data_IF_697684349895
#
_entry.id   IF_697684349895
#
_cell.length_a   1.000
_cell.length_b   1.000
_cell.length_c   1.000
_cell.angle_alpha   90.00
_cell.angle_beta   90.00
_cell.angle_gamma   90.00
#
_symmetry.space_group_name_H-M   'P 1'
#
loop_
_entity.id
_entity.type
_entity.pdbx_description
1 polymer ?
#
# COMPACT_ATOMS: atom_id res chain seq x y z
N UNK A 1 -27.23 11.45 -7.83
CA UNK A 1 -26.67 9.96 -7.67
C UNK A 1 -27.58 9.28 -8.32
N UNK A 2 -27.09 8.03 -9.02
CA UNK A 2 -27.60 7.06 -9.66
C UNK A 2 -27.87 6.07 -8.79
N UNK A 3 -29.17 5.55 -9.37
CA UNK A 3 -29.23 4.38 -8.60
C UNK A 3 -28.53 3.03 -8.27
N UNK A 4 -27.62 2.81 -8.93
CA UNK A 4 -26.50 1.77 -9.23
C UNK A 4 -25.53 2.11 -8.43
N UNK A 5 -25.07 3.06 -8.14
CA UNK A 5 -23.87 4.03 -7.58
C UNK A 5 -24.72 3.83 -6.12
N UNK A 6 -26.12 4.35 -5.64
CA UNK A 6 -26.41 4.24 -4.19
C UNK A 6 -26.49 2.49 -3.76
N UNK A 7 -26.90 2.02 -4.88
CA UNK A 7 -26.56 0.27 -4.06
C UNK A 7 -25.48 -0.07 -4.38
N UNK A 8 -24.27 0.34 -4.52
CA UNK A 8 -22.84 -0.15 -4.51
C UNK A 8 -22.19 0.85 -3.59
N UNK A 9 -22.40 1.75 -3.10
CA UNK A 9 -22.14 2.66 -1.85
C UNK A 9 -22.66 1.74 -0.56
N UNK A 10 -24.15 0.83 -0.62
CA UNK A 10 -24.15 0.29 0.47
C UNK A 10 -23.53 -1.31 0.32
N UNK A 11 -22.98 -1.66 -0.33
CA UNK A 11 -21.98 -3.02 0.19
C UNK A 11 -20.44 -2.74 -0.03
N UNK A 12 -20.32 -1.79 -0.33
CA UNK A 12 -18.82 -1.27 -0.04
C UNK A 12 -18.20 -2.02 1.21
N UNK A 13 -17.26 -2.72 1.05
CA UNK A 13 -16.42 -3.04 2.42
C UNK A 13 -15.51 -2.23 3.06
N UNK A 14 -15.93 -2.04 4.29
CA UNK A 14 -14.65 -1.54 5.21
C UNK A 14 -13.00 -2.18 5.58
N UNK A 15 -12.47 -2.30 4.13
CA UNK A 15 -11.17 -2.86 4.03
C UNK A 15 -10.19 -2.11 2.87
N UNK A 16 -8.72 -2.47 3.21
CA UNK A 16 -7.98 -1.47 1.97
C UNK A 16 -8.40 -2.29 0.71
N UNK A 17 -8.09 -1.30 -0.61
CA UNK A 17 -8.13 -1.94 -1.85
C UNK A 17 -8.27 -0.62 -2.96
N UNK A 18 -8.71 -0.63 -3.67
CA UNK A 18 -8.29 0.17 -4.86
C UNK A 18 -9.98 0.28 -5.27
N UNK A 19 -10.36 1.68 -5.69
CA UNK A 19 -11.47 1.44 -6.62
C UNK A 19 -11.30 2.06 -7.65
N UNK A 20 -12.13 1.71 -8.53
CA UNK A 20 -12.18 1.91 -9.98
C UNK A 20 -13.83 2.63 -9.98
N UNK A 21 -13.64 3.97 -10.66
CA UNK A 21 -14.87 4.61 -10.86
C UNK A 21 -15.46 4.64 -12.43
N UNK A 22 -16.34 4.13 -13.13
CA UNK A 22 -16.65 3.94 -14.75
C UNK A 22 -17.68 4.62 -14.77
N UNK A 23 -17.51 5.04 -16.72
CA UNK A 23 -18.83 6.24 -17.57
C UNK A 23 -19.53 4.81 -17.91
N UNK A 24 -20.89 5.75 -18.23
CA UNK A 24 -21.70 4.93 -19.06
C UNK A 24 -21.41 3.69 -20.23
N UNK A 25 -20.21 4.28 -20.78
CA UNK A 25 -19.96 3.12 -21.69
C UNK A 25 -18.58 1.93 -21.20
N UNK A 26 -18.42 2.09 -19.62
CA UNK A 26 -17.52 1.27 -18.92
C UNK A 26 -16.20 1.75 -18.98
N UNK A 27 -15.92 2.57 -19.70
CA UNK A 27 -14.34 3.53 -18.92
C UNK A 27 -13.93 3.90 -17.47
N UNK A 28 -12.54 3.27 -17.22
CA UNK A 28 -12.73 3.94 -16.22
C UNK A 28 -12.00 5.10 -15.95
N UNK A 29 -12.50 6.56 -15.46
CA UNK A 29 -12.47 7.85 -15.51
C UNK A 29 -11.59 7.78 -14.27
N UNK A 30 -11.55 7.69 -13.67
CA UNK A 30 -11.00 7.86 -12.42
C UNK A 30 -10.55 6.33 -11.03
N UNK A 31 -9.61 6.45 -11.07
CA UNK A 31 -9.15 4.88 -9.69
C UNK A 31 -8.31 5.86 -8.48
N UNK A 32 -8.48 5.32 -7.50
CA UNK A 32 -7.65 5.59 -6.81
C UNK A 32 -7.81 4.47 -5.43
N UNK A 33 -7.01 4.82 -4.66
CA UNK A 33 -6.93 3.66 -2.96
C UNK A 33 -7.40 4.35 -1.46
N UNK A 34 -7.09 3.40 -0.79
CA UNK A 34 -8.14 3.36 0.62
C UNK A 34 -7.69 2.36 1.22
N UNK A 35 -7.26 2.61 2.51
CA UNK A 35 -7.39 1.75 3.74
C UNK A 35 -8.90 1.25 4.23
N UNK A 36 -9.77 2.23 3.88
CA UNK A 36 -11.08 1.71 3.80
C UNK A 36 -11.87 1.93 2.79
N UNK A 37 -12.38 1.19 2.27
CA UNK A 37 -13.27 1.61 0.60
C UNK A 37 -14.33 2.12 0.87
N UNK A 38 -15.26 1.52 1.92
CA UNK A 38 -16.31 2.16 2.04
C UNK A 38 -16.27 3.37 2.55
N UNK A 39 -15.73 4.58 3.33
CA UNK A 39 -16.00 5.54 4.11
C UNK A 39 -15.42 6.44 2.99
N UNK A 40 -14.01 5.76 2.25
CA UNK A 40 -13.42 6.96 0.88
C UNK A 40 -14.32 7.03 0.04
N UNK A 41 -14.80 6.19 -0.29
CA UNK A 41 -15.48 6.46 -1.59
C UNK A 41 -17.27 7.17 -1.71
N UNK A 42 -17.47 7.04 -0.25
CA UNK A 42 -18.66 7.29 0.00
C UNK A 42 -18.36 8.98 0.00
N UNK A 43 -17.19 9.33 0.77
CA UNK A 43 -16.49 10.59 0.91
C UNK A 43 -17.09 11.44 -0.62
N UNK A 44 -17.04 11.06 -1.64
CA UNK A 44 -17.56 11.99 -3.10
C UNK A 44 -18.43 12.05 -3.11
N UNK A 45 -19.60 11.51 -2.41
CA UNK A 45 -20.87 11.80 -2.58
C UNK A 45 -21.17 13.09 -1.53
N UNK A 46 -20.79 13.05 -0.33
CA UNK A 46 -21.30 13.63 0.67
C UNK A 46 -20.48 15.27 0.97
N UNK A 47 -19.19 14.82 0.95
CA UNK A 47 -18.69 16.08 0.74
C UNK A 47 -17.46 16.57 -0.30
N UNK A 48 -17.13 16.68 -1.30
CA UNK A 48 -16.49 17.67 -2.44
C UNK A 48 -15.39 18.60 -2.42
N UNK A 49 -16.00 19.35 -1.18
CA UNK A 49 -15.26 20.61 -0.50
C UNK A 49 -15.37 21.45 -1.95
N UNK A 50 -13.46 22.41 -1.90
CA UNK A 50 -13.65 23.18 -3.07
C UNK A 50 -12.68 22.61 -4.48
N UNK A 51 -13.64 21.72 -4.70
CA UNK A 51 -12.70 20.58 -5.61
C UNK A 51 -13.58 20.15 -6.98
N UNK A 52 -14.25 21.34 -7.96
CA UNK A 52 -14.95 21.42 -8.63
C UNK A 52 -14.77 20.31 -10.11
N UNK A 53 -13.74 19.79 -10.30
CA UNK A 53 -13.02 18.74 -11.13
C UNK A 53 -13.97 17.24 -10.35
N UNK A 54 -13.40 17.56 -8.95
CA UNK A 54 -14.46 16.19 -8.62
C UNK A 54 -15.90 16.06 -8.67
N UNK A 55 -16.53 17.23 -8.32
CA UNK A 55 -17.85 17.29 -8.73
C UNK A 55 -18.31 16.80 -10.45
N UNK A 56 -17.51 17.29 -11.20
CA UNK A 56 -17.43 16.39 -12.68
C UNK A 56 -17.52 15.06 -13.15
N UNK A 57 -16.20 14.55 -12.18
CA UNK A 57 -15.93 13.28 -12.37
C UNK A 57 -17.50 12.70 -11.91
N UNK A 58 -17.48 12.66 -10.63
CA UNK A 58 -18.64 12.06 -9.41
C UNK A 58 -20.05 12.20 -10.58
N UNK A 59 -20.28 13.36 -11.48
CA UNK A 59 -21.99 13.39 -12.38
C UNK A 59 -21.75 12.35 -13.32
N UNK A 60 -20.45 11.99 -13.63
CA UNK A 60 -20.40 11.01 -14.58
C UNK A 60 -20.22 9.50 -14.56
N UNK A 61 -20.10 9.35 -13.03
CA UNK A 61 -20.10 7.57 -12.00
C UNK A 61 -20.74 7.08 -12.52
N UNK A 62 -21.02 6.03 -12.96
CA UNK A 62 -21.94 4.91 -13.67
C UNK A 62 -22.02 3.86 -12.84
N UNK A 63 -20.78 3.13 -12.67
CA UNK A 63 -20.50 2.16 -11.68
C UNK A 63 -19.30 2.27 -11.06
N UNK A 64 -19.73 1.70 -9.63
CA UNK A 64 -18.06 1.63 -8.93
C UNK A 64 -17.57 0.51 -8.97
N UNK A 65 -16.16 0.06 -9.10
CA UNK A 65 -15.81 -1.65 -9.06
C UNK A 65 -14.67 -1.68 -8.01
N UNK A 66 -14.58 -1.80 -6.60
CA UNK A 66 -13.76 -2.19 -5.88
C UNK A 66 -12.89 -3.17 -6.21
N UNK A 67 -12.11 -3.38 -5.64
CA UNK A 67 -10.78 -4.12 -5.47
C UNK A 67 -10.12 -4.18 -4.12
N UNK A 68 -10.61 -5.83 -3.62
CA UNK A 68 -10.49 -5.82 -2.34
C UNK A 68 -8.80 -5.98 -2.17
N UNK A 69 -7.81 -4.92 -0.71
CA UNK A 69 -6.53 -6.05 -1.27
C UNK A 69 -6.14 -6.64 0.18
N UNK A 70 -5.48 -7.07 0.29
CA UNK A 70 -4.80 -7.39 1.96
C UNK A 70 -3.95 -6.34 2.95
N UNK A 71 -4.25 -5.25 2.13
CA UNK A 71 -3.25 -4.30 2.83
C UNK A 71 -3.41 -2.76 2.25
N UNK A 72 -2.39 -2.16 2.77
CA UNK A 72 -2.50 -0.68 1.94
C UNK A 72 -1.12 -0.70 1.03
N UNK A 73 -0.22 -1.30 1.17
CA UNK A 73 0.88 -1.28 0.43
C UNK A 73 0.31 -2.01 -0.82
N UNK A 74 -0.92 -3.38 -0.81
CA UNK A 74 -0.87 -3.69 -2.27
C UNK A 74 -1.85 -2.72 -2.55
N UNK A 75 -2.81 -2.36 -2.12
CA UNK A 75 -3.50 -1.25 -2.88
C UNK A 75 -2.67 -0.08 -3.65
N UNK A 76 -1.53 -0.06 -2.85
CA UNK A 76 -0.62 1.11 -3.96
C UNK A 76 -0.22 1.19 -4.83
N UNK A 77 0.62 -0.46 -4.66
CA UNK A 77 0.74 -1.68 -5.74
C UNK A 77 0.11 -1.47 -6.95
N UNK A 78 -1.12 -2.02 -6.30
CA UNK A 78 -2.37 -2.44 -7.73
C UNK A 78 -2.97 -1.00 -7.83
N UNK A 79 -2.96 0.38 -7.75
CA UNK A 79 -3.53 1.44 -7.51
C UNK A 79 -2.51 2.03 -8.68
N UNK A 80 -1.29 1.90 -8.53
CA UNK A 80 0.25 2.11 -9.57
C UNK A 80 0.11 1.21 -10.25
N UNK A 81 -0.14 0.08 -10.73
CA UNK A 81 -0.12 -0.51 -12.13
C UNK A 81 -1.55 -0.57 -12.83
N UNK A 82 -2.24 0.05 -12.06
CA UNK A 82 -4.10 0.31 -12.84
C UNK A 82 -3.71 1.45 -13.56
N UNK A 83 -2.91 2.42 -12.46
CA UNK A 83 -3.13 4.29 -13.30
C UNK A 83 -2.09 3.94 -14.76
N UNK A 84 -1.20 2.97 -14.62
CA UNK A 84 -0.36 2.85 -16.04
C UNK A 84 -1.25 2.23 -16.90
N UNK A 85 -1.93 1.05 -16.75
CA UNK A 85 -2.26 0.47 -17.80
C UNK A 85 -3.90 1.49 -18.09
N UNK A 86 -4.51 2.23 -17.36
CA UNK A 86 -5.89 2.96 -17.42
C UNK A 86 -5.98 4.89 -17.70
N UNK A 87 -5.08 5.26 -18.52
CA UNK A 87 -4.60 6.63 -18.51
C UNK A 87 -6.13 7.18 -18.23
N UNK A 88 -6.79 7.58 -16.77
CA UNK A 88 -8.05 7.87 -16.13
C UNK A 88 -7.57 9.49 -16.39
N UNK A 89 -8.82 9.94 -17.27
CA UNK A 89 -8.86 11.63 -17.07
C UNK A 89 -9.19 12.76 -16.03
N UNK A 90 -9.32 11.81 -14.71
CA UNK A 90 -9.64 12.48 -13.52
C UNK A 90 -8.67 12.49 -12.68
N UNK A 91 -7.94 11.30 -13.10
CA UNK A 91 -6.67 11.62 -12.10
C UNK A 91 -5.56 12.43 -12.52
N UNK A 92 -4.63 13.26 -11.55
CA UNK A 92 -3.89 14.40 -11.76
C UNK A 92 -2.33 13.95 -12.06
N UNK A 93 -1.99 12.84 -11.32
CA UNK A 93 -0.42 12.23 -11.44
C UNK A 93 -0.95 10.81 -12.19
N UNK A 94 0.19 11.22 -13.24
CA UNK A 94 0.39 10.34 -14.18
C UNK A 94 1.78 9.84 -13.68
N UNK A 95 2.04 8.96 -12.10
CA UNK A 95 3.46 8.70 -12.41
C UNK A 95 3.72 7.52 -11.44
N UNK A 96 4.34 6.38 -11.92
CA UNK A 96 5.14 5.37 -11.39
C UNK A 96 5.90 5.74 -10.32
N UNK A 97 5.26 5.65 -9.21
CA UNK A 97 6.13 5.83 -7.78
C UNK A 97 6.98 4.56 -8.15
N UNK A 98 8.52 5.04 -8.14
CA UNK A 98 9.31 3.97 -7.85
C UNK A 98 9.14 3.29 -6.70
N UNK A 99 9.40 1.78 -7.07
CA UNK A 99 9.80 1.43 -6.07
C UNK A 99 11.28 0.86 -5.31
N UNK A 100 11.24 1.06 -3.97
CA UNK A 100 12.29 1.45 -3.01
C UNK A 100 12.60 0.20 -2.15
N UNK A 101 13.41 -0.22 -1.70
CA UNK A 101 14.26 -0.59 -0.58
C UNK A 101 15.27 -0.45 0.43
N UNK A 102 14.89 -0.38 1.62
CA UNK A 102 15.81 -0.18 2.87
C UNK A 102 16.70 -0.68 2.87
N UNK A 103 17.62 -0.66 2.65
CA UNK A 103 18.93 -1.10 2.82
C UNK A 103 19.97 -1.00 4.25
N UNK A 104 20.23 -1.72 4.92
CA UNK A 104 21.11 -1.61 6.31
C UNK A 104 22.20 -2.62 6.66
N UNK A 105 23.22 -1.45 6.06
CA UNK A 105 24.60 -1.88 6.56
C UNK A 105 25.22 -1.70 8.19
N UNK A 106 25.70 -2.92 8.53
CA UNK A 106 26.02 -3.51 9.73
C UNK A 106 27.77 -3.55 9.87
N UNK A 107 28.26 -3.84 8.38
CA UNK A 107 30.03 -3.41 8.58
C UNK A 107 30.30 -2.66 9.37
N UNK A 108 31.58 -2.14 10.38
CA UNK A 108 31.99 -1.55 11.14
C UNK A 108 32.75 -0.16 10.84
N UNK A 109 33.12 -0.56 9.79
CA UNK A 109 33.87 0.72 9.40
C UNK A 109 32.80 2.08 8.74
N UNK A 110 31.43 1.47 8.27
CA UNK A 110 30.25 2.09 7.52
C UNK A 110 28.84 1.67 7.73
N UNK A 111 28.22 1.97 9.09
CA UNK A 111 27.18 1.59 9.12
C UNK A 111 26.30 2.14 8.90
N UNK A 112 25.17 2.53 8.06
CA UNK A 112 24.38 3.38 7.49
C UNK A 112 23.06 2.75 7.40
N UNK A 113 21.31 2.98 6.67
CA UNK A 113 20.48 2.55 6.90
C UNK A 113 20.07 3.40 5.47
N UNK A 114 20.00 3.27 4.41
CA UNK A 114 20.22 3.87 2.92
C UNK A 114 18.50 3.83 2.18
N UNK A 115 18.33 4.46 1.47
CA UNK A 115 17.19 3.77 0.71
C UNK A 115 17.82 4.08 -1.15
N UNK A 116 17.36 2.48 -1.86
CA UNK A 116 17.90 2.40 -3.17
C UNK A 116 16.69 1.83 -3.46
N UNK A 117 16.88 1.87 -4.91
CA UNK A 117 15.85 1.36 -5.92
C UNK A 117 16.17 0.02 -6.44
N UNK A 118 17.61 -0.09 -6.03
CA UNK A 118 17.47 -2.01 -6.58
C UNK A 118 18.03 -2.49 -5.08
N UNK A 119 18.19 -4.06 -5.19
CA UNK A 119 19.02 -4.70 -4.35
C UNK A 119 19.94 -5.30 -4.97
N UNK A 120 21.09 -5.25 -3.99
CA UNK A 120 22.46 -5.84 -4.24
C UNK A 120 22.98 -7.46 -3.82
N UNK A 121 23.62 -7.83 -4.12
CA UNK A 121 24.04 -9.14 -3.49
C UNK A 121 25.54 -8.44 -2.78
N UNK A 122 24.95 -7.25 -1.66
CA UNK A 122 26.42 -7.35 -1.34
C UNK A 122 26.73 -7.39 0.27
N UNK A 123 25.36 -8.49 1.08
CA UNK A 123 25.51 -8.90 2.10
C UNK A 123 24.81 -7.86 3.30
N UNK A 124 24.88 -6.56 2.45
CA UNK A 124 23.47 -5.93 3.66
C UNK A 124 22.16 -6.87 3.70
N UNK A 125 21.29 -6.10 4.69
CA UNK A 125 19.86 -6.86 4.92
C UNK A 125 19.17 -5.66 4.20
N UNK A 126 18.17 -6.20 3.50
CA UNK A 126 17.14 -5.34 2.78
C UNK A 126 16.09 -5.53 3.12
N UNK A 127 15.09 -4.56 3.52
CA UNK A 127 13.91 -4.41 3.73
C UNK A 127 12.94 -3.90 2.53
N UNK A 128 11.93 -4.00 2.09
CA UNK A 128 10.70 -3.54 1.04
C UNK A 128 9.87 -5.22 0.41
N UNK A 129 9.89 -4.50 -0.65
CA UNK A 129 10.11 -3.40 -1.78
C UNK A 129 8.49 -2.11 -1.12
N UNK A 130 9.13 -1.11 -1.18
CA UNK A 130 8.22 0.18 -0.60
C UNK A 130 7.51 1.02 -2.16
N UNK A 131 6.71 1.33 -2.51
CA UNK A 131 6.78 2.38 -3.23
C UNK A 131 6.62 3.84 -2.93
N UNK A 132 7.02 4.77 -3.54
CA UNK A 132 7.51 5.59 -3.18
C UNK A 132 8.80 6.11 -2.31
N UNK A 133 9.57 7.13 -3.00
CA UNK A 133 11.03 7.13 -1.93
C UNK A 133 10.63 8.21 -0.93
N UNK A 134 9.95 9.13 -1.14
CA UNK A 134 9.76 10.31 0.23
C UNK A 134 9.35 9.51 1.53
N UNK A 135 8.18 8.51 1.25
CA UNK A 135 7.67 7.81 2.73
C UNK A 135 8.87 6.87 2.94
N UNK A 136 9.41 6.43 2.14
CA UNK A 136 10.86 5.58 2.55
C UNK A 136 12.16 6.16 3.37
N UNK A 137 11.93 7.10 2.87
CA UNK A 137 13.13 8.37 2.93
C UNK A 137 13.02 8.90 4.76
N UNK A 138 11.79 9.73 4.61
CA UNK A 138 11.10 10.12 5.77
C UNK A 138 11.18 8.94 6.97
N UNK A 139 10.64 7.78 6.77
CA UNK A 139 11.07 6.61 7.27
C UNK A 139 12.41 6.48 8.19
N UNK A 140 13.44 6.17 6.81
CA UNK A 140 15.00 5.76 7.60
C UNK A 140 15.42 7.30 8.55
N UNK A 141 15.09 8.44 8.12
CA UNK A 141 15.10 9.73 8.86
C UNK A 141 14.66 9.72 9.87
N UNK A 142 13.37 8.88 10.13
CA UNK A 142 12.87 8.93 12.01
C UNK A 142 13.57 7.62 12.28
N UNK A 143 14.37 6.80 11.98
CA UNK A 143 14.87 5.56 12.24
C UNK A 143 16.51 5.91 12.74
N UNK A 144 16.84 6.66 11.87
CA UNK A 144 18.42 7.42 11.92
C UNK A 144 18.04 8.24 13.39
N UNK A 145 16.87 9.47 13.32
CA UNK A 145 17.13 9.86 14.77
C UNK A 145 16.85 9.03 15.97
N UNK A 146 16.05 7.96 16.17
CA UNK A 146 16.06 7.00 16.77
C UNK A 146 17.38 5.94 17.53
N UNK A 147 17.78 5.89 16.43
CA UNK A 147 18.85 4.84 16.87
C UNK A 147 20.17 5.29 16.63
N UNK A 148 20.56 6.18 15.48
CA UNK A 148 21.62 6.91 15.42
C UNK A 148 23.43 5.89 14.92
N UNK A 149 22.68 4.85 14.06
CA UNK A 149 23.56 3.71 13.73
C UNK A 149 24.80 4.41 13.19
N UNK A 150 25.01 5.04 11.97
CA UNK A 150 25.96 5.44 11.27
C UNK A 150 26.88 6.23 12.49
N UNK A 151 26.48 6.78 13.84
CA UNK A 151 27.62 7.67 14.30
C UNK A 151 28.53 5.92 15.52
N UNK A 152 27.96 4.74 15.16
CA UNK A 152 28.45 3.81 15.69
C UNK A 152 29.63 2.87 14.72
N UNK A 153 30.14 4.02 13.64
CA UNK A 153 30.83 3.47 12.56
C UNK A 153 32.63 3.58 13.34
N UNK A 154 33.53 2.36 12.77
CA UNK A 154 34.94 2.90 13.34
C UNK A 154 35.65 3.88 12.43
N UNK A 155 34.99 4.23 11.18
CA UNK A 155 35.49 5.31 10.64
C UNK A 155 35.09 6.40 10.86
N UNK A 156 34.67 7.10 11.83
CA UNK A 156 33.81 8.37 11.76
C UNK A 156 34.81 9.98 11.56
N UNK A 157 34.31 10.49 11.49
CA UNK A 157 35.16 12.05 11.46
C UNK A 157 35.48 12.54 12.47
N UNK A 158 35.87 13.64 12.91
CA UNK A 158 36.14 14.21 14.12
C UNK A 158 34.84 15.00 14.71
N UNK A 159 34.15 15.54 13.51
CA UNK A 159 32.73 16.02 13.84
C UNK A 159 31.75 14.88 14.30
N UNK A 160 31.59 13.95 13.18
CA UNK A 160 31.27 12.74 14.20
C UNK A 160 31.59 12.21 14.93
N UNK A 161 32.44 11.73 15.59
CA UNK A 161 32.97 11.53 17.09
C UNK A 161 32.56 12.42 18.13
N UNK A 162 32.40 13.47 17.77
CA UNK A 162 31.67 14.45 18.81
C UNK A 162 30.77 14.70 19.03
N UNK A 163 29.75 14.31 17.51
CA UNK A 163 27.58 14.10 17.66
C UNK A 163 27.94 12.92 18.59
N UNK A 164 28.82 11.65 18.16
CA UNK A 164 28.30 10.09 18.90
C UNK A 164 28.46 10.46 20.04
N UNK A 165 29.41 11.21 20.84
CA UNK A 165 29.54 11.53 22.18
C UNK A 165 28.10 12.12 22.94
N UNK A 166 27.67 13.13 21.64
CA UNK A 166 26.39 14.05 22.61
C UNK A 166 25.50 12.88 22.47
N UNK A 167 25.38 12.12 21.72
CA UNK A 167 24.51 10.58 21.59
C UNK A 167 24.25 9.86 22.32
N UNK A 168 25.29 9.93 23.22
CA UNK A 168 25.50 8.23 23.86
C UNK A 168 25.94 7.38 22.72
N UNK A 169 26.52 7.48 21.96
CA UNK A 169 26.49 6.11 20.67
C UNK A 169 28.07 5.86 20.70
N UNK A 170 28.44 4.55 21.29
CA UNK A 170 29.78 4.30 20.38
C UNK A 170 29.55 2.88 19.50
N UNK A 171 30.86 2.41 19.20
CA UNK A 171 30.93 1.29 17.94
C UNK A 171 30.78 0.10 18.63
N UNK A 172 31.25 -0.08 20.40
CA UNK A 172 30.26 -1.19 20.87
C UNK A 172 29.07 -1.52 20.64
N UNK A 173 27.97 -0.30 20.50
CA UNK A 173 26.70 0.00 20.48
C UNK A 173 26.54 -0.98 18.91
N UNK A 174 26.88 -0.78 18.12
CA UNK A 174 26.64 -1.30 16.60
C UNK A 174 25.56 -2.55 16.26
N UNK A 175 26.08 -3.68 17.09
CA UNK A 175 25.34 -4.36 17.39
C UNK A 175 23.98 -4.38 17.27
N UNK A 176 23.81 -3.75 18.90
CA UNK A 176 22.35 -3.69 19.91
C UNK A 176 21.25 -2.80 18.77
N UNK A 177 22.19 -1.66 17.75
CA UNK A 177 21.19 -0.27 17.35
C UNK A 177 20.55 -1.56 15.98
N UNK A 178 21.85 -2.05 15.24
CA UNK A 178 21.57 -3.32 14.27
C UNK A 178 20.29 -3.83 14.07
N UNK A 179 20.15 -4.26 15.45
CA UNK A 179 19.09 -5.31 15.88
C UNK A 179 17.96 -4.70 16.22
N UNK A 180 18.14 -3.68 16.83
CA UNK A 180 16.52 -2.58 17.08
C UNK A 180 16.13 -1.70 15.71
N UNK A 181 17.09 -1.61 14.41
CA UNK A 181 16.50 -1.33 13.61
C UNK A 181 15.66 -2.40 13.05
N UNK A 182 16.38 -3.46 12.71
CA UNK A 182 15.85 -4.48 12.49
C UNK A 182 14.43 -4.94 12.89
N UNK A 183 14.72 -5.25 14.07
CA UNK A 183 12.79 -6.14 14.69
C UNK A 183 11.99 -4.94 14.35
N UNK A 184 12.36 -3.98 14.20
CA UNK A 184 11.10 -2.53 13.59
C UNK A 184 11.09 -2.68 12.33
N UNK A 185 11.92 -3.09 11.51
CA UNK A 185 11.83 -3.03 10.01
C UNK A 185 11.21 -4.81 9.57
N UNK A 186 11.24 -5.22 10.28
CA UNK A 186 10.74 -7.00 10.21
C UNK A 186 9.30 -6.59 11.25
N UNK A 187 8.56 -5.77 11.83
CA UNK A 187 7.67 -5.19 11.82
C UNK A 187 6.80 -6.33 13.08
N UNK A 188 8.32 -6.28 14.60
CA UNK A 188 8.01 -6.87 15.59
C UNK A 188 7.35 -5.95 17.00
N UNK A 189 5.98 -6.83 16.51
CA UNK A 189 4.73 -5.17 17.19
C UNK A 189 5.58 -4.72 18.64
N UNK A 190 6.02 -5.21 19.27
CA UNK A 190 6.80 -4.40 20.88
C UNK A 190 7.84 -3.29 20.24
N UNK A 191 8.74 -3.87 18.82
CA UNK A 191 9.61 -3.20 18.27
C UNK A 191 9.61 -1.56 17.89
N UNK A 192 8.53 -1.70 17.10
CA UNK A 192 7.64 -0.90 15.85
C UNK A 192 6.44 -0.23 17.14
N UNK A 193 5.78 -0.75 17.78
CA UNK A 193 5.02 0.37 19.15
C UNK A 193 5.77 1.85 19.58
N UNK A 194 7.23 0.91 20.06
CA UNK A 194 8.14 1.63 21.09
C UNK A 194 8.63 2.66 19.82
N UNK A 195 9.20 2.44 18.80
CA UNK A 195 9.56 3.53 17.54
C UNK A 195 8.76 4.31 17.44
N UNK A 196 7.30 4.11 17.45
CA UNK A 196 6.32 5.26 17.05
C UNK A 196 6.05 5.78 18.59
N UNK A 197 6.08 5.39 19.47
CA UNK A 197 6.12 6.12 20.34
C UNK A 197 6.87 7.21 21.06
N UNK A 198 8.09 6.57 20.91
CA UNK A 198 9.44 7.49 21.27
C UNK A 198 9.61 9.38 19.85
N UNK A 199 8.56 8.69 18.55
CA UNK A 199 8.49 9.91 17.87
C UNK A 199 7.80 10.87 18.05
N UNK A 200 6.49 10.12 18.59
CA UNK A 200 5.17 10.79 18.84
C UNK A 200 6.00 11.62 20.01
N UNK A 201 7.23 11.01 20.89
CA UNK A 201 7.37 11.91 22.09
C UNK A 201 8.53 13.18 21.95
N UNK A 202 9.53 13.28 20.90
CA UNK A 202 9.88 13.97 20.68
C UNK A 202 9.09 15.07 19.98
N UNK A 203 7.96 14.71 18.79
CA UNK A 203 6.93 15.50 18.18
C UNK A 203 6.61 16.39 19.16
N UNK A 204 5.51 16.23 20.33
CA UNK A 204 5.16 16.42 21.01
C UNK A 204 5.79 17.93 22.20
N UNK A 205 6.99 17.31 22.34
CA UNK A 205 8.03 17.94 22.83
C UNK A 205 8.79 19.32 21.95
N UNK A 206 8.98 18.91 20.77
CA UNK A 206 9.21 20.08 19.54
C UNK A 206 7.60 20.97 19.32
N UNK A 207 7.08 20.80 19.71
CA UNK A 207 5.37 21.53 19.38
C UNK A 207 5.41 22.33 20.69
N UNK A 208 5.57 21.90 21.88
CA UNK A 208 5.59 22.22 22.87
C UNK A 208 6.77 23.47 23.28
N UNK A 209 7.91 22.93 22.36
CA UNK A 209 8.87 24.13 22.18
C UNK A 209 8.83 25.45 21.16
N UNK A 210 7.29 25.09 20.28
CA UNK A 210 7.24 25.86 19.61
C UNK A 210 7.95 26.12 18.64
N UNK A 211 8.47 24.81 17.75
CA UNK A 211 9.65 24.68 17.48
C UNK A 211 8.43 23.80 15.70
N UNK A 212 7.69 24.46 15.66
CA UNK A 212 6.59 23.91 14.65
C UNK A 212 6.94 23.25 13.40
N UNK A 213 7.88 23.36 12.46
CA UNK A 213 9.04 22.87 11.68
C UNK A 213 9.72 21.18 11.80
N UNK A 214 10.26 21.74 12.89
CA UNK A 214 10.83 20.36 13.84
C UNK A 214 9.44 19.67 13.95
N UNK A 215 8.19 19.96 14.89
CA UNK A 215 7.41 19.30 15.09
C UNK A 215 6.77 18.54 13.77
N UNK A 216 6.61 19.31 12.64
CA UNK A 216 6.05 18.64 11.48
C UNK A 216 7.10 17.72 10.80
N UNK A 217 8.19 18.08 10.52
CA UNK A 217 8.86 16.70 9.82
C UNK A 217 8.71 15.79 11.08
N UNK A 218 8.96 16.14 12.22
CA UNK A 218 9.04 14.16 12.85
C UNK A 218 7.51 13.76 13.21
N UNK A 219 6.41 14.64 12.62
CA UNK A 219 4.82 13.93 12.40
C UNK A 219 4.98 13.28 10.63
N UNK A 220 6.02 13.95 9.93
CA UNK A 220 5.99 13.17 8.94
C UNK A 220 6.63 11.98 8.63
N UNK A 221 7.78 11.85 9.72
CA UNK A 221 8.83 10.79 9.89
C UNK A 221 7.98 9.75 10.18
N UNK A 222 7.00 10.26 11.65
CA UNK A 222 6.27 9.46 12.31
C UNK A 222 4.99 8.81 11.56
N UNK A 223 4.07 9.18 10.32
CA UNK A 223 4.28 8.84 9.34
C UNK A 223 4.23 7.92 8.54
N UNK A 224 5.32 8.21 7.60
CA UNK A 224 6.45 7.73 7.02
C UNK A 224 6.50 5.89 7.83
N UNK A 225 6.96 5.93 9.01
CA UNK A 225 7.10 4.84 9.84
C UNK A 225 6.14 3.74 9.87
N UNK A 226 5.07 5.01 10.56
CA UNK A 226 3.69 3.65 10.49
C UNK A 226 3.38 3.04 9.08
N UNK A 227 3.74 4.03 7.86
CA UNK A 227 3.13 3.05 6.25
C UNK A 227 4.82 1.76 6.45
N UNK A 228 5.89 2.27 6.16
CA UNK A 228 6.52 1.22 5.91
C UNK A 228 6.17 -0.36 7.14
N UNK A 229 5.71 0.11 8.11
CA UNK A 229 5.65 -0.94 9.30
C UNK A 229 4.27 -1.56 9.44
N UNK A 230 3.41 -1.09 8.15
CA UNK A 230 2.20 -1.40 7.99
C UNK A 230 1.91 -3.01 7.91
N UNK A 231 1.18 -3.75 8.18
CA UNK A 231 0.88 -5.08 7.63
C UNK A 231 1.65 -5.50 6.05
N UNK A 232 2.24 -6.08 5.52
CA UNK A 232 2.41 -6.12 3.92
C UNK A 232 2.55 -8.04 3.86
N UNK A 233 1.27 -8.37 3.15
CA UNK A 233 0.90 -9.88 3.61
C UNK A 233 1.67 -10.75 2.47
N UNK A 234 1.86 -9.66 1.37
CA UNK A 234 1.86 -10.61 -0.49
C UNK A 234 3.06 -9.86 -0.75
N UNK A 235 3.62 -8.80 -0.41
CA UNK A 235 4.92 -8.50 -1.30
C UNK A 235 6.26 -9.19 -0.20
N UNK A 236 6.71 -10.40 -0.71
CA UNK A 236 7.64 -10.83 -0.36
C UNK A 236 8.80 -10.91 -1.22
N UNK A 237 10.30 -11.15 -1.49
CA UNK A 237 11.11 -10.44 -2.26
C UNK A 237 11.45 -12.16 -2.99
N UNK A 238 10.86 -12.96 -2.76
CA UNK A 238 10.43 -14.26 -3.64
C UNK A 238 9.05 -14.06 -4.73
N UNK A 239 9.62 -14.22 -6.08
CA UNK A 239 8.25 -14.35 -6.33
C UNK A 239 7.38 -15.33 -6.46
N UNK A 240 6.32 -15.00 -6.75
CA UNK A 240 4.79 -15.94 -6.89
C UNK A 240 4.20 -15.41 -7.72
N UNK A 241 3.93 -16.64 -8.71
CA UNK A 241 3.31 -16.64 -10.01
C UNK A 241 2.15 -17.72 -9.86
N UNK A 242 0.80 -16.76 -9.34
CA UNK A 242 -0.16 -17.72 -9.14
C UNK A 242 -1.31 -17.13 -9.62
N UNK A 243 -2.38 -17.79 -10.09
CA UNK A 243 -4.10 -17.34 -10.22
C UNK A 243 -4.77 -17.93 -9.28
N UNK A 244 -5.37 -17.43 -8.14
CA UNK A 244 -6.35 -18.07 -7.41
C UNK A 244 -7.52 -17.31 -6.93
N UNK A 245 -8.17 -18.22 -7.15
CA UNK A 245 -9.44 -18.60 -7.48
C UNK A 245 -10.55 -18.59 -5.80
N UNK A 246 -11.39 -17.96 -5.63
CA UNK A 246 -12.88 -17.73 -4.31
C UNK A 246 -13.92 -17.74 -5.49
N UNK A 247 -15.24 -18.04 -4.70
CA UNK A 247 -16.34 -18.08 -5.28
C UNK A 247 -17.03 -17.74 -3.88
N UNK A 248 -18.35 -16.40 -4.00
CA UNK A 248 -19.72 -16.82 -3.53
C UNK A 248 -20.54 -16.49 -4.07
N UNK A 249 -21.92 -17.25 -4.10
CA UNK A 249 -23.26 -17.41 -4.75
C UNK A 249 -23.06 -17.38 -6.09
N UNK A 250 -23.38 -16.83 -7.02
CA UNK A 250 -23.06 -17.03 -8.65
C UNK A 250 -22.10 -16.44 -9.21
N UNK A 251 -20.72 -15.62 -8.39
CA UNK A 251 -19.80 -15.02 -8.87
C UNK A 251 -18.62 -15.83 -8.11
N UNK A 252 -17.66 -16.05 -9.29
CA UNK A 252 -16.53 -16.28 -9.11
C UNK A 252 -15.33 -14.74 -9.21
N UNK A 253 -14.24 -15.22 -8.70
CA UNK A 253 -12.56 -13.79 -8.39
C UNK A 253 -11.74 -15.15 -9.12
N UNK A 254 -11.24 -14.64 -10.03
CA UNK A 254 -9.59 -15.45 -10.16
C UNK A 254 -9.09 -13.64 -9.87
N UNK A 255 -7.82 -13.83 -8.64
CA UNK A 255 -6.85 -12.98 -8.88
C UNK A 255 -5.68 -13.26 -9.59
N UNK A 256 -5.19 -12.89 -10.03
CA UNK A 256 -3.72 -13.48 -11.03
C UNK A 256 -2.96 -12.06 -10.05
N UNK A 257 -1.51 -13.49 -9.51
CA UNK A 257 -0.47 -13.15 -8.81
C UNK A 257 0.46 -12.69 -9.96
N UNK A 258 1.61 -11.60 -9.85
CA UNK A 258 2.95 -11.69 -10.45
C UNK A 258 3.46 -10.96 -9.53
N UNK A 259 5.03 -11.41 -9.69
CA UNK A 259 6.16 -11.18 -8.32
C UNK A 259 5.54 -10.85 -7.20
N UNK A 260 4.67 -11.65 -6.80
CA UNK A 260 3.69 -11.78 -5.16
C UNK A 260 3.25 -10.62 -4.89
N UNK A 261 2.62 -10.24 -5.88
CA UNK A 261 1.33 -9.21 -5.72
C UNK A 261 0.00 -9.31 -6.79
N UNK A 262 -0.79 -8.36 -6.39
CA UNK A 262 -2.06 -8.86 -7.23
C UNK A 262 -2.00 -7.76 -8.46
N UNK A 263 -2.00 -8.44 -9.68
CA UNK A 263 -1.73 -7.87 -11.02
C UNK A 263 -3.15 -7.79 -11.44
N UNK A 264 -3.82 -8.49 -11.46
CA UNK A 264 -5.45 -8.79 -11.58
C UNK A 264 -6.40 -9.28 -11.29
N UNK A 265 -7.25 -8.64 -11.55
CA UNK A 265 -8.88 -9.00 -11.33
C UNK A 265 -9.62 -9.54 -12.35
N UNK A 266 -10.51 -11.07 -12.32
CA UNK A 266 -11.04 -11.50 -13.36
C UNK A 266 -12.32 -11.81 -12.45
N UNK A 267 -13.49 -11.58 -12.87
CA UNK A 267 -14.83 -11.85 -12.43
C UNK A 267 -15.16 -12.73 -13.26
N UNK A 268 -16.36 -14.06 -12.61
CA UNK A 268 -16.37 -14.55 -13.75
C UNK A 268 -17.81 -15.21 -13.16
N UNK A 269 -18.79 -16.06 -13.93
CA UNK A 269 -19.98 -16.58 -13.62
C UNK A 269 -19.34 -17.74 -12.80
N UNK A 270 -19.86 -17.91 -11.47
CA UNK A 270 -19.58 -19.39 -10.63
C UNK A 270 -20.81 -20.55 -11.13
N UNK A 271 -20.56 -21.60 -11.44
CA UNK A 271 -21.47 -22.60 -11.67
C UNK A 271 -21.67 -23.88 -10.96
N UNK A 272 -20.68 -23.40 -10.17
CA UNK A 272 -20.72 -24.39 -8.98
C UNK A 272 -19.61 -25.84 -9.06
N UNK A 273 -18.78 -25.54 -10.06
CA UNK A 273 -18.24 -26.97 -10.52
C UNK A 273 -16.89 -27.32 -10.15
N UNK A 274 -15.92 -25.98 -10.11
CA UNK A 274 -14.77 -25.64 -10.15
C UNK A 274 -13.86 -26.76 -9.08
N UNK A 275 -12.80 -27.41 -9.46
CA UNK A 275 -11.88 -27.50 -8.22
C UNK A 275 -10.94 -27.09 -7.51
N UNK A 276 -11.03 -26.79 -6.39
CA UNK A 276 -9.95 -25.84 -5.54
C UNK A 276 -8.50 -25.96 -5.42
N UNK A 277 -7.85 -25.43 -6.08
CA UNK A 277 -6.23 -25.52 -6.82
C UNK A 277 -5.66 -25.34 -4.95
N UNK A 278 -4.87 -25.90 -4.22
CA UNK A 278 -4.15 -26.00 -3.23
C UNK A 278 -2.81 -24.65 -3.07
N UNK A 279 -3.46 -23.71 -2.58
CA UNK A 279 -2.63 -22.45 -2.29
C UNK A 279 -2.76 -22.10 -1.10
N UNK A 280 -1.81 -20.58 -0.78
CA UNK A 280 -1.45 -20.10 0.39
C UNK A 280 -2.70 -19.71 0.91
N UNK A 281 -3.43 -20.21 2.09
CA UNK A 281 -5.08 -19.78 2.29
C UNK A 281 -4.91 -18.33 2.84
N UNK A 282 -4.13 -17.21 2.97
CA UNK A 282 -4.44 -16.00 2.85
C UNK A 282 -4.97 -15.33 1.54
N UNK A 283 -4.63 -15.64 0.51
CA UNK A 283 -4.89 -15.65 -1.19
C UNK A 283 -6.30 -16.02 -0.94
N UNK A 284 -6.46 -17.51 -0.94
CA UNK A 284 -8.05 -17.87 -0.44
C UNK A 284 -8.86 -16.83 -0.26
N UNK A 285 -8.57 -16.54 0.56
CA UNK A 285 -9.68 -15.80 1.77
C UNK A 285 -9.36 -14.44 0.83
N UNK A 286 -8.65 -14.10 0.29
CA UNK A 286 -8.73 -12.61 -0.46
C UNK A 286 -9.34 -12.46 -1.94
N UNK A 287 -9.28 -13.88 -2.21
CA UNK A 287 -10.04 -13.95 -3.41
C UNK A 287 -11.36 -14.26 -3.43
N UNK A 288 -11.85 -14.79 -1.84
CA UNK A 288 -13.08 -15.02 -1.67
C UNK A 288 -13.81 -13.97 -0.92
N UNK A 289 -13.08 -13.49 -0.17
CA UNK A 289 -13.74 -11.39 -0.05
C UNK A 289 -13.78 -10.73 -1.40
N UNK A 290 -13.13 -10.84 -2.41
CA UNK A 290 -13.08 -10.15 -3.09
C UNK A 290 -14.84 -10.78 -4.21
N UNK A 291 -14.97 -12.16 -4.25
CA UNK A 291 -15.82 -12.83 -4.51
C UNK A 291 -17.39 -12.55 -3.70
N UNK A 292 -17.44 -12.03 -2.30
CA UNK A 292 -18.62 -11.56 -1.65
C UNK A 292 -18.61 -10.46 -1.95
N UNK A 293 -17.94 -9.26 -2.35
CA UNK A 293 -17.97 -7.98 -3.06
C UNK A 293 -18.62 -8.21 -4.24
N UNK A 294 -18.23 -8.57 -4.96
CA UNK A 294 -18.83 -8.98 -6.59
C UNK A 294 -20.03 -9.07 -6.54
N UNK A 295 -20.58 -10.22 -5.88
CA UNK A 295 -21.62 -11.00 -5.85
C UNK A 295 -22.41 -9.99 -5.18
N UNK A 296 -22.04 -9.44 -4.20
CA UNK A 296 -23.20 -8.31 -3.44
C UNK A 296 -23.81 -7.29 -3.96
N UNK A 297 -22.64 -6.73 -5.11
CA UNK A 297 -22.63 -6.07 -5.99
C UNK A 297 -23.57 -6.10 -7.29
N UNK A 298 -23.41 -7.07 -7.55
CA UNK A 298 -24.49 -7.80 -8.70
C UNK A 298 -25.47 -7.98 -8.54
N UNK A 299 -26.01 -8.72 -7.06
CA UNK A 299 -27.59 -8.53 -6.57
C UNK A 299 -27.60 -7.22 -6.05
N UNK A 300 -27.10 -6.32 -5.58
CA UNK A 300 -27.44 -5.09 -5.77
C UNK A 300 -27.67 -4.55 -7.25
N UNK A 301 -27.09 -4.33 -7.81
CA UNK A 301 -27.64 -4.15 -9.43
C UNK A 301 -28.64 -5.25 -9.99
N UNK A 302 -28.76 -5.79 -10.16
CA UNK A 302 -30.16 -6.77 -10.66
C UNK A 302 -31.14 -6.25 -9.87
N UNK A 303 -31.57 -5.66 -8.81
CA UNK A 303 -32.68 -4.97 -8.18
C UNK A 303 -33.04 -3.93 -9.47
N UNK A 304 -31.89 -2.97 -9.70
CA UNK A 304 -31.84 -1.70 -11.00
C UNK A 304 -32.45 -2.15 -12.21
N UNK A 305 -33.03 -1.53 -12.99
CA UNK A 305 -34.22 -1.49 -14.39
C UNK A 305 -33.13 -1.88 -15.47
N UNK A 306 -31.67 -2.24 -15.37
CA UNK A 306 -30.79 -2.24 -16.64
C UNK A 306 -29.19 -3.33 -16.36
N UNK A 307 -29.90 -4.97 -16.62
CA UNK A 307 -29.00 -5.86 -16.46
C UNK A 307 -27.81 -5.74 -16.82
N UNK A 308 -26.64 -5.50 -16.04
CA UNK A 308 -24.99 -5.16 -15.83
C UNK A 308 -24.90 -6.48 -16.37
N UNK A 309 -24.32 -6.16 -17.68
CA UNK A 309 -23.05 -7.30 -18.50
C UNK A 309 -21.93 -7.28 -18.14
N UNK A 310 -20.92 -8.17 -17.85
CA UNK A 310 -19.75 -7.42 -17.82
C UNK A 310 -18.94 -7.31 -19.03
N UNK A 311 -18.51 -6.56 -18.75
CA UNK A 311 -17.49 -5.65 -20.30
C UNK A 311 -16.85 -7.29 -21.25
N UNK A 312 -16.77 -7.50 -22.55
CA UNK A 312 -16.39 -8.46 -23.23
C UNK A 312 -15.18 -8.95 -22.62
N UNK A 313 -14.88 -10.37 -22.49
CA UNK A 313 -13.16 -10.87 -22.40
C UNK A 313 -12.43 -10.08 -23.85
N UNK A 314 -11.26 -9.12 -23.01
CA UNK A 314 -10.54 -9.08 -24.14
C UNK A 314 -9.60 -10.39 -24.15
N UNK A 315 -9.79 -11.08 -25.68
CA UNK A 315 -8.91 -11.91 -26.04
C UNK A 315 -7.28 -11.76 -25.71
N UNK A 316 -6.83 -12.91 -24.92
CA UNK A 316 -5.60 -13.38 -24.62
C UNK A 316 -4.70 -12.65 -25.66
N UNK A 317 -3.63 -11.79 -25.27
CA UNK A 317 -3.03 -11.71 -26.56
C UNK A 317 -2.07 -12.89 -26.63
N UNK A 318 -2.45 -13.78 -28.38
CA UNK A 318 -1.49 -14.95 -28.09
C UNK A 318 -0.33 -14.55 -28.45
N UNK A 319 1.10 -14.68 -27.34
CA UNK A 319 2.23 -14.41 -27.99
C UNK A 319 2.56 -15.46 -28.79
N UNK A 320 3.15 -15.04 -29.81
CA UNK A 320 4.28 -15.26 -30.79
C UNK A 320 5.67 -15.20 -30.38
#
# INVERSE_FOLDING_TARGET
MQATVRAALKVLPHTPGVYLFRDQVGRVIYLGRSRDLARRVRSYWVDLGDRPHLARMVARVQWIEPVVCASEHEAAFLESDLLDRHRTRFNRTLGMESQVWLRLETRAENPSLEVRHQVDADGASWFGPYLGWEPARHAAGGLHRLFAIRFAGSRLTRSDRELARSLGVAEQDLATLAISIRRVLDREPRAVHSALHRLKLLRDDAARRLAFEHAALLQTELRSLQWICAPQKLSGLEPVEADVYGAAGSTAVVLALRDGRLSQRHVLAHDGHRRKPRMNPEWVELAYANACVMNALAQAQALGPLGWRPPPRTPAARSR
#
